data_IF_992501999602
#
_entry.id   IF_992501999602
#
_cell.length_a   1.000
_cell.length_b   1.000
_cell.length_c   1.000
_cell.angle_alpha   90.00
_cell.angle_beta   90.00
_cell.angle_gamma   90.00
#
_symmetry.space_group_name_H-M   'P 1'
#
loop_
_entity.id
_entity.type
_entity.pdbx_description
1 polymer ?
#
# COMPACT_ATOMS: atom_id res chain seq x y z
N UNK A 1 3.57 -28.11 4.74
CA UNK A 1 4.15 -27.90 3.39
C UNK A 1 4.30 -26.20 3.33
N UNK A 2 5.52 -26.45 2.58
CA UNK A 2 6.63 -24.96 2.45
C UNK A 2 5.62 -24.13 1.84
N UNK A 3 5.06 -24.50 0.73
CA UNK A 3 4.30 -23.31 -0.09
C UNK A 3 2.64 -24.09 -0.12
N UNK A 4 1.74 -23.13 -0.31
CA UNK A 4 0.35 -22.64 -1.19
C UNK A 4 0.56 -23.83 -2.00
N UNK A 5 -0.29 -24.62 -2.33
CA UNK A 5 -0.70 -25.57 -3.38
C UNK A 5 -0.03 -24.71 -4.96
N UNK A 6 -0.71 -23.57 -5.43
CA UNK A 6 -0.96 -23.12 -6.30
C UNK A 6 0.85 -22.60 -6.53
N UNK A 7 1.60 -21.96 -6.03
CA UNK A 7 2.66 -21.34 -6.03
C UNK A 7 3.69 -22.57 -6.49
N UNK A 8 3.62 -23.38 -5.95
CA UNK A 8 4.36 -24.74 -6.25
C UNK A 8 5.07 -25.12 -7.75
N UNK A 9 4.21 -25.16 -9.08
CA UNK A 9 4.63 -25.32 -9.79
C UNK A 9 5.31 -23.95 -10.36
N UNK A 10 4.91 -22.65 -10.00
CA UNK A 10 5.73 -21.60 -10.46
C UNK A 10 7.01 -21.50 -10.34
N UNK A 11 7.21 -21.63 -8.46
CA UNK A 11 8.94 -21.91 -8.23
C UNK A 11 9.49 -23.08 -8.36
N UNK A 12 9.00 -23.71 -9.09
CA UNK A 12 9.86 -25.13 -9.69
C UNK A 12 10.13 -24.20 -10.62
N UNK A 13 9.14 -23.95 -12.05
CA UNK A 13 9.17 -23.36 -12.95
C UNK A 13 10.65 -22.24 -13.09
N UNK A 14 10.36 -21.55 -12.34
CA UNK A 14 11.34 -20.19 -11.69
C UNK A 14 13.25 -20.47 -11.34
N UNK A 15 12.98 -22.04 -10.81
CA UNK A 15 14.45 -22.51 -10.31
C UNK A 15 15.26 -22.90 -11.23
N UNK A 16 14.47 -23.43 -12.48
CA UNK A 16 14.88 -24.24 -13.62
C UNK A 16 15.44 -25.82 -13.34
N UNK A 17 14.77 -26.09 -12.08
CA UNK A 17 14.64 -27.66 -11.71
C UNK A 17 13.68 -28.44 -12.77
N UNK A 18 13.90 -29.45 -13.02
CA UNK A 18 13.05 -30.72 -13.89
C UNK A 18 12.05 -31.01 -12.88
N UNK A 19 10.69 -30.58 -12.59
CA UNK A 19 9.61 -31.73 -12.00
C UNK A 19 9.76 -32.74 -11.55
N UNK A 20 10.49 -33.56 -12.54
CA UNK A 20 10.39 -35.16 -12.04
C UNK A 20 11.61 -35.60 -11.81
N UNK A 21 12.56 -34.52 -10.83
CA UNK A 21 13.79 -34.79 -10.24
C UNK A 21 13.60 -35.42 -8.95
N UNK A 22 14.10 -36.77 -8.81
CA UNK A 22 13.45 -37.00 -7.34
C UNK A 22 14.65 -36.09 -6.54
N UNK A 23 13.96 -36.01 -5.21
CA UNK A 23 14.67 -35.09 -4.33
C UNK A 23 15.62 -35.54 -3.79
N UNK A 24 16.45 -36.63 -3.58
CA UNK A 24 17.74 -36.98 -3.55
C UNK A 24 18.52 -36.97 -4.46
N UNK A 25 17.96 -36.90 -5.64
CA UNK A 25 19.20 -35.80 -6.71
C UNK A 25 18.80 -34.70 -6.90
N UNK A 26 18.49 -33.71 -5.71
CA UNK A 26 18.80 -32.02 -5.72
C UNK A 26 20.23 -32.17 -5.85
N UNK A 27 21.44 -31.07 -6.04
CA UNK A 27 22.35 -30.93 -5.64
C UNK A 27 22.15 -30.12 -4.49
N UNK A 28 23.32 -29.58 -4.00
CA UNK A 28 23.75 -28.33 -3.16
C UNK A 28 23.13 -27.00 -4.06
N UNK A 29 23.76 -27.27 -5.00
CA UNK A 29 24.09 -25.63 -5.66
C UNK A 29 22.38 -26.20 -6.17
N UNK A 30 21.25 -26.49 -7.06
CA UNK A 30 20.02 -26.42 -7.09
C UNK A 30 19.34 -25.80 -5.66
N UNK A 31 19.74 -26.99 -4.95
CA UNK A 31 19.22 -26.23 -3.38
C UNK A 31 19.34 -24.82 -3.10
N UNK A 32 20.51 -24.16 -3.32
CA UNK A 32 21.20 -22.93 -3.01
C UNK A 32 20.22 -22.18 -3.96
N UNK A 33 19.70 -22.56 -5.00
CA UNK A 33 19.13 -21.46 -6.26
C UNK A 33 17.40 -21.83 -5.79
N UNK A 34 16.69 -22.86 -5.42
CA UNK A 34 15.49 -22.37 -4.56
C UNK A 34 15.61 -22.09 -3.68
N UNK A 35 16.40 -22.04 -2.87
CA UNK A 35 16.29 -21.25 -1.38
C UNK A 35 16.46 -20.16 -2.16
N UNK A 36 17.17 -19.15 -2.67
CA UNK A 36 17.16 -17.68 -3.57
C UNK A 36 15.94 -17.32 -3.98
N UNK A 37 15.64 -17.91 -5.20
CA UNK A 37 14.33 -18.01 -5.80
C UNK A 37 13.27 -17.38 -4.54
N UNK A 38 13.22 -18.73 -3.35
CA UNK A 38 11.83 -18.08 -2.58
C UNK A 38 12.16 -17.06 -1.65
N UNK A 39 13.77 -16.76 -1.03
CA UNK A 39 13.51 -15.57 -1.07
C UNK A 39 13.44 -13.88 -1.54
N UNK A 40 14.17 -13.98 -2.81
CA UNK A 40 15.11 -12.61 -3.53
C UNK A 40 13.58 -12.69 -4.80
N UNK A 41 12.36 -13.53 -4.54
CA UNK A 41 11.45 -13.48 -5.61
C UNK A 41 11.52 -12.05 -6.44
N UNK A 42 11.51 -11.82 -7.58
CA UNK A 42 11.45 -10.52 -7.93
C UNK A 42 10.79 -10.43 -8.84
N UNK A 43 9.17 -9.75 -8.40
CA UNK A 43 8.30 -9.65 -9.36
C UNK A 43 8.57 -7.80 -10.16
N UNK A 44 7.97 -7.65 -11.49
CA UNK A 44 8.00 -6.50 -11.82
C UNK A 44 6.53 -5.97 -11.77
N UNK A 45 6.87 -4.52 -11.22
CA UNK A 45 5.21 -3.72 -11.39
C UNK A 45 5.21 -2.98 -12.07
N UNK A 46 3.98 -3.51 -13.26
CA UNK A 46 3.62 -3.24 -14.56
C UNK A 46 3.08 -1.58 -14.50
N UNK A 47 1.92 -1.23 -13.32
CA UNK A 47 1.10 -0.23 -13.82
C UNK A 47 0.63 -0.26 -12.07
N UNK A 48 -0.23 0.88 -11.67
CA UNK A 48 -1.02 0.77 -10.65
C UNK A 48 -2.26 0.39 -10.95
N UNK A 49 -3.19 -0.10 -9.66
CA UNK A 49 -4.46 0.13 -10.00
C UNK A 49 -4.86 1.26 -10.49
N UNK A 50 -6.37 0.92 -10.75
CA UNK A 50 -7.38 2.34 -11.11
C UNK A 50 -7.46 3.47 -9.82
N UNK A 51 -8.10 4.45 -9.96
CA UNK A 51 -8.10 5.14 -8.47
C UNK A 51 -9.45 5.02 -7.96
N UNK A 52 -10.42 4.56 -8.34
CA UNK A 52 -11.72 3.75 -7.98
C UNK A 52 -11.33 2.46 -7.32
N UNK A 53 -9.99 1.49 -7.20
CA UNK A 53 -9.76 1.04 -6.29
C UNK A 53 -8.96 1.45 -5.06
N UNK A 54 -8.54 2.47 -5.29
CA UNK A 54 -7.53 3.15 -4.46
C UNK A 54 -8.69 3.16 -3.03
N UNK A 55 -8.31 3.01 -1.97
CA UNK A 55 -8.50 3.27 -0.55
C UNK A 55 -8.85 4.56 0.17
N UNK A 56 -7.60 5.46 -0.41
CA UNK A 56 -7.01 6.69 0.10
C UNK A 56 -6.53 7.04 -1.24
N UNK A 57 -6.64 8.95 -1.34
CA UNK A 57 -6.54 9.99 -1.97
C UNK A 57 -4.94 10.54 -1.68
N UNK A 58 -4.01 10.27 -2.26
CA UNK A 58 -2.71 11.43 -2.04
C UNK A 58 -2.90 12.69 -2.73
N UNK A 59 -2.81 13.65 -2.07
CA UNK A 59 -3.02 15.25 -2.24
C UNK A 59 -4.52 15.75 -2.26
N UNK A 60 -4.51 16.92 -2.43
CA UNK A 60 -6.07 17.54 -1.98
C UNK A 60 -5.73 19.13 -1.93
N UNK A 61 -6.79 19.83 -1.19
CA UNK A 61 -6.35 20.97 -0.84
C UNK A 61 -5.21 21.23 0.11
N UNK A 62 -4.20 21.83 -0.54
CA UNK A 62 -2.66 22.35 0.35
C UNK A 62 -3.28 22.89 1.50
N UNK A 63 -2.67 22.32 2.86
CA UNK A 63 -2.58 22.80 4.29
C UNK A 63 -1.72 23.48 4.67
N UNK A 64 -1.14 24.03 3.51
CA UNK A 64 -0.33 25.52 3.87
C UNK A 64 -1.46 26.75 3.46
N UNK A 65 -2.77 26.64 3.36
CA UNK A 65 -3.57 27.31 2.71
C UNK A 65 -5.23 27.05 4.09
N UNK A 66 -4.70 26.33 4.76
CA UNK A 66 -5.88 25.89 6.15
C UNK A 66 -5.20 26.61 7.26
N UNK A 67 -6.24 27.31 7.87
CA UNK A 67 -5.48 27.07 9.38
C UNK A 67 -6.17 26.42 10.14
N UNK A 68 -4.87 26.16 10.73
CA UNK A 68 -4.85 24.61 11.32
C UNK A 68 -5.93 24.61 12.40
N UNK A 69 -5.69 25.49 13.33
CA UNK A 69 -6.42 25.59 14.02
C UNK A 69 -8.10 25.76 14.48
N UNK A 70 -8.61 26.14 12.98
CA UNK A 70 -9.86 26.45 13.02
C UNK A 70 -10.82 25.07 11.98
N UNK A 71 -9.87 25.27 11.14
CA UNK A 71 -9.49 24.47 9.72
C UNK A 71 -10.12 25.43 9.05
N UNK A 72 -10.01 26.23 8.87
CA UNK A 72 -10.76 27.47 7.81
C UNK A 72 -9.61 27.65 6.93
N UNK A 73 -10.39 27.80 5.39
CA UNK A 73 -9.38 28.51 4.81
C UNK A 73 -8.66 29.79 4.86
N UNK A 74 -7.42 30.09 4.35
CA UNK A 74 -6.60 31.35 4.48
C UNK A 74 -6.94 32.21 3.49
N UNK A 75 -8.16 31.81 2.83
CA UNK A 75 -8.23 32.63 1.47
C UNK A 75 -9.69 33.48 1.01
N UNK A 76 -10.38 32.20 2.15
CA UNK A 76 -12.21 32.72 1.58
C UNK A 76 -12.53 32.51 3.12
N UNK A 77 -13.09 33.54 3.46
CA UNK A 77 -13.62 33.71 4.92
C UNK A 77 -15.47 32.49 4.34
N UNK A 78 -15.51 32.33 5.52
CA UNK A 78 -16.65 31.26 5.69
C UNK A 78 -16.65 29.65 5.13
N UNK A 79 -15.51 29.59 4.71
CA UNK A 79 -15.07 28.26 3.84
C UNK A 79 -14.13 27.65 4.82
N UNK A 80 -14.40 25.84 4.83
CA UNK A 80 -13.75 25.06 5.80
C UNK A 80 -13.50 23.83 4.85
N UNK A 81 -12.34 23.35 5.63
CA UNK A 81 -11.93 21.88 4.73
C UNK A 81 -11.16 20.87 5.76
N UNK A 82 -11.92 19.22 5.70
CA UNK A 82 -11.80 18.51 6.29
C UNK A 82 -11.86 17.19 5.99
N UNK A 83 -11.41 15.99 6.36
CA UNK A 83 -11.30 14.68 6.09
C UNK A 83 -10.59 14.66 4.70
N UNK A 84 -10.66 13.44 4.06
CA UNK A 84 -9.78 13.43 2.77
C UNK A 84 -9.58 14.09 1.66
N UNK A 85 -10.28 15.06 1.68
CA UNK A 85 -10.61 16.32 0.59
C UNK A 85 -9.23 17.35 0.94
N UNK A 86 -8.09 17.69 2.25
CA UNK A 86 -7.06 18.33 2.38
C UNK A 86 -6.35 17.20 2.07
N UNK A 87 -4.90 17.83 1.71
CA UNK A 87 -3.42 17.16 1.28
C UNK A 87 -2.48 16.66 2.44
N UNK A 88 -3.66 15.35 3.14
CA UNK A 88 -3.27 15.15 4.42
C UNK A 88 -3.86 13.14 4.04
N UNK A 89 -2.25 12.35 3.94
CA UNK A 89 -3.22 10.78 3.76
C UNK A 89 -1.97 10.65 4.93
N UNK A 90 -2.57 8.96 4.85
CA UNK A 90 -1.98 8.40 6.16
C UNK A 90 -1.91 6.65 5.58
N UNK A 91 -1.45 5.59 5.96
CA UNK A 91 -0.50 4.46 6.05
C UNK A 91 -2.82 3.64 6.49
N UNK A 92 -2.85 2.44 5.88
CA UNK A 92 -4.05 1.87 6.48
C UNK A 92 -3.57 1.36 7.81
N UNK A 93 -4.62 1.04 8.82
CA UNK A 93 -5.20 0.58 9.88
C UNK A 93 -5.46 1.92 10.93
N UNK A 94 -6.76 2.80 10.41
CA UNK A 94 -7.45 3.82 10.83
C UNK A 94 -7.06 4.93 10.87
N UNK A 95 -5.88 5.81 10.76
CA UNK A 95 -5.18 7.19 10.96
C UNK A 95 -6.16 7.79 9.56
N UNK A 96 -6.52 7.57 8.35
CA UNK A 96 -7.17 8.43 7.43
C UNK A 96 -9.18 8.39 7.90
N UNK A 97 -9.43 7.92 8.83
CA UNK A 97 -10.54 7.59 9.47
C UNK A 97 -10.27 9.05 10.66
N UNK A 98 -8.81 8.64 11.76
CA UNK A 98 -8.83 9.19 12.78
C UNK A 98 -8.49 11.17 12.04
N UNK A 99 -7.99 11.32 10.94
CA UNK A 99 -7.56 12.48 10.58
C UNK A 99 -9.24 12.90 10.12
N UNK A 100 -10.29 12.32 9.02
CA UNK A 100 -11.11 13.02 9.28
C UNK A 100 -12.58 13.55 9.95
N UNK A 101 -12.41 12.39 11.58
CA UNK A 101 -12.96 12.66 12.53
C UNK A 101 -12.56 13.99 13.25
N UNK A 102 -10.66 13.97 13.41
CA UNK A 102 -10.31 15.08 13.90
C UNK A 102 -10.60 16.74 13.25
N UNK A 103 -10.41 16.82 11.98
CA UNK A 103 -10.43 17.93 11.44
C UNK A 103 -12.16 18.38 10.89
N UNK A 104 -12.83 17.03 10.79
CA UNK A 104 -14.66 17.30 11.00
C UNK A 104 -14.81 17.76 12.21
N UNK A 105 -14.59 17.39 13.03
CA UNK A 105 -14.56 17.83 15.07
C UNK A 105 -14.58 19.36 14.77
N UNK A 106 -12.47 19.83 14.58
CA UNK A 106 -12.36 20.84 14.30
C UNK A 106 -13.00 21.67 13.99
N UNK A 107 -13.28 21.62 12.66
CA UNK A 107 -13.96 22.75 11.73
C UNK A 107 -15.58 22.33 12.38
N UNK A 108 -16.39 22.25 12.50
CA UNK A 108 -17.46 21.68 13.51
C UNK A 108 -17.63 22.81 14.50
N UNK A 109 -16.72 23.10 15.33
CA UNK A 109 -16.57 23.84 16.40
C UNK A 109 -16.03 25.35 15.50
N UNK A 110 -15.50 25.48 14.92
CA UNK A 110 -14.85 26.47 14.63
C UNK A 110 -15.93 27.87 13.57
N UNK A 111 -17.22 27.41 13.04
CA UNK A 111 -18.13 27.80 12.57
C UNK A 111 -19.18 28.67 13.51
#
# INVERSE_FOLDING_TARGET
MLLPKKLVPVIVRLTGIKSATKVNQITKSQRTVLVNTLKNLKITVKNFCKIEEAIVTSGGVPVSEIAPNTMQSKLTDNLFFAGEMIDVDAYTGGFNLQIAFSTGHLAGESV
#
